data_IF_116814617097
#
_entry.id   IF_116814617097
#
_cell.length_a   1.000
_cell.length_b   1.000
_cell.length_c   1.000
_cell.angle_alpha   90.00
_cell.angle_beta   90.00
_cell.angle_gamma   90.00
#
_symmetry.space_group_name_H-M   'P 1'
#
loop_
_entity.id
_entity.type
_entity.pdbx_description
1 polymer ?
#
# COMPACT_ATOMS: atom_id res chain seq x y z
N UNK A 1 -13.55 -4.07 3.35
CA UNK A 1 -12.86 -4.70 1.88
C UNK A 1 -11.60 -5.08 2.20
N UNK A 2 -11.26 -6.27 2.11
CA UNK A 2 -10.10 -7.48 2.36
C UNK A 2 -9.73 -8.09 0.68
N UNK A 3 -9.17 -7.50 -0.16
CA UNK A 3 -8.94 -8.21 -1.66
C UNK A 3 -7.95 -9.19 -1.42
N UNK A 4 -8.29 -10.49 -2.23
CA UNK A 4 -7.14 -11.57 -2.88
C UNK A 4 -6.61 -11.21 -3.60
N UNK A 5 -5.49 -10.37 -4.07
CA UNK A 5 -4.63 -9.60 -4.95
C UNK A 5 -4.32 -10.84 -5.91
N UNK A 6 -4.09 -12.48 -5.58
CA UNK A 6 -4.07 -13.11 -6.18
C UNK A 6 -5.22 -13.89 -7.37
N UNK A 7 -6.46 -13.46 -7.25
CA UNK A 7 -7.74 -13.90 -7.40
C UNK A 7 -7.52 -14.63 -8.84
N UNK A 8 -6.83 -13.87 -9.89
CA UNK A 8 -6.85 -14.21 -10.87
C UNK A 8 -5.80 -15.89 -10.93
N UNK A 9 -5.08 -16.05 -10.11
CA UNK A 9 -4.22 -17.37 -9.96
C UNK A 9 -5.19 -18.30 -9.35
N UNK A 10 -5.44 -18.14 -7.85
CA UNK A 10 -6.20 -18.81 -6.93
C UNK A 10 -7.17 -18.02 -6.22
N UNK A 11 -7.95 -18.66 -5.65
CA UNK A 11 -8.89 -18.45 -4.41
C UNK A 11 -7.78 -18.50 -2.99
N UNK A 12 -8.03 -17.90 -2.13
CA UNK A 12 -7.82 -17.70 -0.96
C UNK A 12 -8.48 -18.89 0.12
N UNK A 13 -7.48 -19.42 0.75
CA UNK A 13 -6.21 -19.74 0.69
C UNK A 13 -5.75 -20.09 0.10
N UNK A 14 -3.89 -19.43 -0.52
CA UNK A 14 -3.43 -19.55 -1.47
C UNK A 14 -2.29 -20.24 -1.24
N UNK A 15 -2.19 -20.23 0.06
CA UNK A 15 -1.07 -20.69 1.01
C UNK A 15 -1.72 -21.79 2.25
N UNK A 16 -1.06 -21.92 3.22
CA UNK A 16 -1.50 -22.57 4.19
C UNK A 16 -1.74 -21.54 5.92
N UNK A 17 -1.93 -21.53 6.81
CA UNK A 17 -2.33 -20.60 7.92
C UNK A 17 -0.63 -20.96 8.38
N UNK A 18 0.13 -20.02 9.05
CA UNK A 18 1.49 -19.65 9.27
C UNK A 18 2.59 -19.79 8.66
N UNK A 19 2.09 -19.96 6.68
CA UNK A 19 3.16 -20.39 6.05
C UNK A 19 3.95 -19.23 6.01
N UNK A 20 5.51 -18.95 5.74
CA UNK A 20 6.24 -17.89 5.54
C UNK A 20 6.49 -17.49 3.93
N UNK A 21 6.80 -16.43 3.71
CA UNK A 21 6.93 -16.29 2.49
C UNK A 21 8.92 -16.53 2.45
N UNK A 22 9.51 -16.93 3.49
CA UNK A 22 10.97 -17.22 3.80
C UNK A 22 10.91 -19.05 3.22
N UNK A 23 9.84 -19.47 3.49
CA UNK A 23 10.13 -20.86 2.90
C UNK A 23 9.95 -20.78 1.51
N UNK A 24 11.27 -21.58 0.86
CA UNK A 24 11.05 -21.67 -0.42
C UNK A 24 10.01 -22.73 -0.95
N UNK A 25 9.29 -22.99 -0.71
CA UNK A 25 7.99 -23.62 -1.43
C UNK A 25 6.99 -22.83 -1.32
N UNK A 26 6.42 -21.95 0.05
CA UNK A 26 6.04 -20.86 -0.34
C UNK A 26 6.29 -20.14 -1.13
N UNK A 27 7.45 -19.59 -1.31
CA UNK A 27 7.74 -18.62 -1.62
C UNK A 27 7.67 -19.25 -3.65
N UNK A 28 7.99 -20.26 -3.81
CA UNK A 28 7.69 -20.87 -5.49
C UNK A 28 6.35 -20.60 -5.67
N UNK A 29 5.25 -20.42 -5.29
CA UNK A 29 4.31 -20.54 -5.20
C UNK A 29 3.54 -19.58 -5.17
N UNK A 30 3.48 -18.11 -4.60
CA UNK A 30 3.15 -16.58 -4.59
C UNK A 30 4.12 -16.16 -5.19
N UNK A 31 5.41 -16.59 -5.21
CA UNK A 31 6.16 -15.29 -6.38
C UNK A 31 5.46 -15.37 -7.90
N UNK A 32 5.18 -16.33 -8.57
CA UNK A 32 4.67 -16.41 -10.00
C UNK A 32 3.12 -15.66 -9.55
N UNK A 33 2.27 -15.41 -8.65
CA UNK A 33 1.37 -15.36 -8.78
C UNK A 33 1.51 -13.51 -8.39
N UNK A 34 2.57 -12.75 -7.25
CA UNK A 34 2.99 -12.06 -7.25
C UNK A 34 3.57 -11.02 -8.58
N UNK A 35 4.18 -11.54 -9.36
CA UNK A 35 4.91 -11.18 -10.90
C UNK A 35 3.16 -11.28 -11.88
N UNK A 36 1.97 -11.23 -11.58
CA UNK A 36 1.23 -11.22 -12.63
C UNK A 36 0.98 -9.17 -12.18
N UNK A 37 1.02 -9.18 -10.94
CA UNK A 37 0.61 -7.49 -10.13
C UNK A 37 1.51 -6.51 -11.04
N UNK A 38 1.30 -5.71 -11.67
CA UNK A 38 1.38 -4.44 -12.29
C UNK A 38 0.99 -3.70 -12.70
N UNK A 39 0.86 -2.19 -12.84
CA UNK A 39 0.65 -1.03 -13.00
C UNK A 39 -1.15 -1.64 -13.77
N UNK A 40 -1.06 -2.30 -15.01
CA UNK A 40 -1.99 -2.65 -15.58
C UNK A 40 -3.15 -3.43 -14.73
N UNK A 41 -3.04 -4.34 -13.97
CA UNK A 41 -3.39 -4.91 -12.87
C UNK A 41 -4.21 -4.15 -12.22
N UNK A 42 -3.18 -3.22 -11.40
CA UNK A 42 -3.66 -2.55 -10.26
C UNK A 42 -5.07 -1.40 -10.96
N UNK A 43 -4.39 -1.20 -11.94
CA UNK A 43 -5.64 0.22 -12.21
C UNK A 43 -6.87 -0.80 -12.20
N UNK A 44 -6.67 -1.70 -12.89
CA UNK A 44 -8.13 -2.91 -13.40
C UNK A 44 -8.70 -2.90 -11.98
N UNK A 45 -7.72 -3.66 -11.20
CA UNK A 45 -8.56 -3.76 -9.88
C UNK A 45 -9.22 -3.07 -8.98
N UNK A 46 -8.28 -1.74 -8.73
CA UNK A 46 -8.79 -0.94 -8.46
C UNK A 46 -10.39 -0.32 -8.45
N UNK A 47 -10.32 0.10 -9.86
CA UNK A 47 -11.72 0.36 -10.54
C UNK A 47 -13.07 -0.75 -10.10
N UNK A 48 -12.22 -1.90 -10.40
CA UNK A 48 -13.32 -2.80 -10.31
C UNK A 48 -13.71 -3.35 -8.48
N UNK A 49 -12.83 -2.86 -7.57
CA UNK A 49 -13.02 -3.46 -5.93
C UNK A 49 -13.62 -2.22 -5.80
N UNK A 50 -13.51 -0.68 -6.06
CA UNK A 50 -14.77 -0.02 -5.51
C UNK A 50 -15.45 0.24 -6.32
N UNK A 51 -15.83 0.02 -7.42
CA UNK A 51 -17.43 -0.14 -8.03
C UNK A 51 -18.19 -1.31 -7.58
N UNK A 52 -17.29 -2.27 -7.00
CA UNK A 52 -18.17 -3.62 -6.08
C UNK A 52 -18.23 -2.71 -4.60
N UNK A 53 -17.57 -2.26 -3.78
CA UNK A 53 -17.90 -1.43 -2.76
C UNK A 53 -19.07 -1.19 -2.73
N UNK A 54 -19.54 0.16 -4.05
CA UNK A 54 -20.36 1.19 -4.16
C UNK A 54 -21.51 0.77 -4.51
N UNK A 55 -21.84 -0.94 -5.10
CA UNK A 55 -22.53 -1.38 -4.92
C UNK A 55 -23.30 -1.84 -3.74
N UNK A 56 -22.53 -1.70 -2.55
CA UNK A 56 -23.04 -2.82 -1.00
C UNK A 56 -24.45 -1.53 -0.59
N UNK A 57 -24.74 -2.25 -0.07
CA UNK A 57 -26.10 -0.97 0.87
C UNK A 57 -25.54 -0.82 2.03
N UNK A 58 -24.52 -1.19 2.92
CA UNK A 58 -23.95 -0.53 3.97
C UNK A 58 -22.37 0.71 3.83
N UNK A 59 -22.63 1.46 2.13
CA UNK A 59 -21.66 2.01 1.83
C UNK A 59 -22.04 2.90 1.40
N UNK A 60 -21.56 4.27 1.96
CA UNK A 60 -22.12 5.32 1.39
C UNK A 60 -21.18 5.68 0.15
N UNK A 61 -21.73 5.76 -1.04
CA UNK A 61 -20.77 5.90 -2.03
C UNK A 61 -20.86 7.18 -2.74
N UNK A 62 -21.09 8.43 -1.73
CA UNK A 62 -21.24 9.57 -1.96
C UNK A 62 -20.13 10.36 -1.03
N UNK A 63 -19.27 9.41 -0.57
CA UNK A 63 -18.19 9.43 0.66
C UNK A 63 -16.82 9.29 0.20
N UNK A 64 -15.73 9.70 0.14
CA UNK A 64 -14.10 9.65 -0.09
C UNK A 64 -13.89 7.88 1.25
N UNK A 65 -13.14 6.96 0.34
CA UNK A 65 -12.57 5.66 1.31
C UNK A 65 -11.22 6.12 1.30
N UNK A 66 -10.91 5.14 2.40
CA UNK A 66 -9.46 4.48 2.73
C UNK A 66 -9.05 3.33 1.83
N UNK A 67 -7.51 3.76 1.76
CA UNK A 67 -7.29 2.23 0.64
C UNK A 67 -5.86 2.06 2.13
N UNK A 68 -5.12 0.64 2.58
CA UNK A 68 -4.11 0.78 2.80
C UNK A 68 -3.53 -0.71 2.39
N UNK A 69 -2.26 -0.63 2.56
CA UNK A 69 -1.47 -1.82 1.84
C UNK A 69 0.02 -1.92 2.55
N UNK A 70 0.82 -3.25 2.58
CA UNK A 70 1.33 -3.80 2.81
C UNK A 70 2.36 -4.30 1.84
N UNK A 71 3.92 -4.04 2.37
CA UNK A 71 5.01 -4.46 1.20
C UNK A 71 4.48 -4.57 -0.26
N UNK A 72 4.28 -5.82 -1.31
CA UNK A 72 3.77 -5.05 -2.53
C UNK A 72 2.37 -4.39 -2.76
N UNK A 73 1.80 -4.74 -1.33
CA UNK A 73 0.50 -3.99 -1.69
C UNK A 73 0.92 -1.99 -1.20
N UNK A 74 2.01 -1.41 -1.31
CA UNK A 74 2.16 0.28 -1.17
C UNK A 74 2.11 0.32 -2.59
N UNK A 75 2.72 -0.14 -3.62
CA UNK A 75 2.53 0.22 -4.86
C UNK A 75 0.86 0.03 -5.50
N UNK A 76 0.07 -0.87 -5.16
CA UNK A 76 -1.03 -0.96 -5.29
C UNK A 76 -1.89 0.33 -4.93
N UNK A 77 -1.05 0.68 -3.55
CA UNK A 77 -2.29 1.79 -2.74
C UNK A 77 -2.15 2.99 -3.43
N UNK A 78 -1.07 3.71 -3.70
CA UNK A 78 -0.55 4.59 -4.18
C UNK A 78 -1.21 4.32 -5.97
N UNK A 79 -1.39 3.60 -6.69
CA UNK A 79 -1.78 3.49 -8.08
C UNK A 79 -3.65 3.47 -7.78
N UNK A 80 -3.91 3.06 -6.86
CA UNK A 80 -5.46 3.11 -6.54
C UNK A 80 -5.54 4.37 -6.38
N UNK A 81 -4.91 5.47 -5.81
CA UNK A 81 -5.10 6.57 -4.84
C UNK A 81 -5.28 7.74 -6.38
N UNK A 82 -4.05 7.23 -6.95
CA UNK A 82 -4.13 8.00 -8.83
C UNK A 82 -5.26 7.90 -9.25
N UNK A 83 -5.87 6.54 -9.29
CA UNK A 83 -6.41 6.24 -10.45
C UNK A 83 -8.16 6.36 -10.42
N UNK A 84 -8.63 7.03 -8.81
CA UNK A 84 -9.52 7.13 -8.49
C UNK A 84 -9.85 8.36 -7.58
N UNK A 85 -9.27 9.39 -7.77
CA UNK A 85 -8.96 10.28 -7.00
C UNK A 85 -10.42 10.97 -6.43
N UNK A 86 -11.44 10.54 -7.17
CA UNK A 86 -12.76 11.41 -6.32
C UNK A 86 -13.21 10.77 -5.10
N UNK A 87 -12.71 9.18 -5.40
CA UNK A 87 -13.34 7.94 -4.29
C UNK A 87 -12.26 8.16 -3.45
N UNK A 88 -10.71 8.52 -3.49
CA UNK A 88 -9.96 7.75 -2.52
C UNK A 88 -9.34 9.45 -1.66
N UNK A 89 -9.83 8.96 -0.40
CA UNK A 89 -9.23 10.24 0.20
C UNK A 89 -8.17 10.23 1.26
N UNK A 90 -7.46 8.90 1.69
CA UNK A 90 -6.92 8.43 2.69
C UNK A 90 -6.08 7.69 1.60
N UNK A 91 -4.40 7.49 1.99
CA UNK A 91 -3.92 5.81 1.77
C UNK A 91 -2.36 5.80 2.30
N UNK A 92 -2.58 4.75 2.83
CA UNK A 92 -1.56 4.07 3.39
C UNK A 92 -0.31 3.16 3.45
N UNK A 93 1.03 3.26 2.87
CA UNK A 93 1.63 2.36 2.54
C UNK A 93 2.66 1.85 3.38
N UNK A 94 2.35 0.47 4.11
CA UNK A 94 3.68 0.53 5.21
C UNK A 94 4.72 -0.46 4.64
N UNK A 95 5.48 -0.08 4.82
CA UNK A 95 7.14 -0.80 4.24
C UNK A 95 6.51 -1.80 2.33
N UNK A 96 6.05 -0.58 1.84
CA UNK A 96 6.11 -0.75 0.37
C UNK A 96 7.04 -0.51 -0.13
N UNK A 97 8.22 -1.84 -1.42
CA UNK A 97 8.86 -1.60 -1.88
C UNK A 97 8.82 -0.87 -3.73
N UNK A 98 9.56 -0.45 -3.91
CA UNK A 98 9.35 0.14 -5.71
C UNK A 98 7.91 1.16 -5.97
N UNK A 99 8.21 2.24 -4.84
CA UNK A 99 7.24 3.48 -4.60
C UNK A 99 7.73 4.08 -5.88
N UNK A 100 9.00 4.49 -5.91
CA UNK A 100 9.53 5.54 -6.75
C UNK A 100 11.22 4.54 -7.21
N UNK A 101 10.52 4.21 -8.66
CA UNK A 101 11.86 3.64 -9.54
C UNK A 101 12.00 4.39 -10.71
N UNK A 102 13.45 4.08 -11.28
CA UNK A 102 13.50 4.67 -12.77
C UNK A 102 12.49 3.91 -13.52
N UNK A 103 11.84 3.18 -13.56
CA UNK A 103 10.53 2.77 -14.42
C UNK A 103 9.28 3.51 -14.97
N UNK A 104 8.92 3.10 -16.48
CA UNK A 104 8.01 4.21 -16.89
C UNK A 104 6.47 4.32 -16.40
N UNK A 105 6.39 2.97 -15.64
CA UNK A 105 5.22 3.10 -14.84
C UNK A 105 5.13 3.19 -13.07
N UNK A 106 6.22 3.81 -12.92
CA UNK A 106 6.52 3.60 -11.46
C UNK A 106 5.67 4.73 -10.70
N UNK A 107 4.97 4.12 -9.33
CA UNK A 107 3.97 4.55 -8.43
C UNK A 107 4.01 5.97 -7.98
N UNK A 108 5.18 6.58 -7.93
CA UNK A 108 5.65 8.19 -7.87
C UNK A 108 5.18 9.45 -9.08
N UNK A 109 5.40 8.84 -10.07
CA UNK A 109 4.39 9.31 -11.45
C UNK A 109 3.23 9.79 -11.73
N UNK A 110 2.43 9.09 -10.77
CA UNK A 110 0.89 8.90 -10.56
C UNK A 110 0.38 10.23 -9.46
N UNK A 111 1.80 10.85 -8.64
CA UNK A 111 1.15 11.59 -7.63
C UNK A 111 0.56 12.91 -7.75
N UNK A 112 0.52 13.36 -8.97
CA UNK A 112 0.17 14.89 -9.63
C UNK A 112 -1.50 14.30 -10.06
N UNK A 113 -1.70 12.96 -9.86
CA UNK A 113 -3.22 12.54 -10.13
C UNK A 113 -4.02 12.14 -8.78
N UNK A 114 -3.19 12.02 -7.65
CA UNK A 114 -3.68 12.15 -6.50
C UNK A 114 -4.79 13.18 -5.68
N UNK A 115 -5.96 12.98 -5.07
CA UNK A 115 -6.65 13.78 -4.27
C UNK A 115 -6.80 13.10 -2.68
N UNK A 116 -5.30 12.84 -2.17
CA UNK A 116 -5.56 11.69 -1.38
C UNK A 116 -4.94 12.41 -0.05
N UNK A 117 -4.40 12.30 1.47
CA UNK A 117 -3.46 11.97 2.07
C UNK A 117 -2.88 11.20 2.26
N UNK A 118 -1.76 11.12 2.03
CA UNK A 118 -0.82 9.61 1.99
C UNK A 118 -0.05 9.55 3.40
N UNK A 119 0.39 8.22 3.73
CA UNK A 119 0.99 7.98 4.68
C UNK A 119 1.79 6.87 4.03
N UNK A 120 3.22 7.06 4.03
CA UNK A 120 4.48 6.47 3.79
C UNK A 120 5.09 5.79 4.97
N UNK A 121 4.96 4.91 5.33
CA UNK A 121 5.48 4.41 6.09
C UNK A 121 7.05 3.18 5.70
N UNK A 122 7.75 3.95 5.65
CA UNK A 122 9.31 2.58 5.19
C UNK A 122 10.00 2.32 6.50
N UNK A 123 10.35 1.05 6.41
CA UNK A 123 11.21 0.29 6.89
C UNK A 123 12.65 0.61 7.45
N UNK A 124 13.02 0.49 8.33
CA UNK A 124 14.79 1.39 8.75
C UNK A 124 15.36 0.22 7.47
N UNK A 125 15.51 -1.08 7.33
CA UNK A 125 16.30 -1.89 6.33
C UNK A 125 15.82 -1.65 4.90
N UNK A 126 14.70 -0.82 4.68
CA UNK A 126 14.20 -0.67 3.17
C UNK A 126 14.90 0.76 3.07
N UNK A 127 15.17 1.42 4.04
CA UNK A 127 15.25 2.80 3.80
C UNK A 127 17.15 2.67 3.82
N UNK A 128 18.10 1.93 4.49
CA UNK A 128 19.47 2.00 3.84
C UNK A 128 19.39 1.24 2.77
N UNK A 129 18.55 0.33 2.20
CA UNK A 129 18.83 -0.42 1.17
C UNK A 129 18.51 0.70 -0.36
N UNK A 130 17.18 1.55 -0.13
CA UNK A 130 16.96 2.42 -0.91
C UNK A 130 16.66 4.00 -0.55
N UNK A 131 17.91 4.33 -0.17
CA UNK A 131 18.17 6.04 0.85
C UNK A 131 17.62 7.00 0.21
N UNK A 132 17.50 6.86 -1.44
CA UNK A 132 16.86 8.19 -2.37
C UNK A 132 15.54 8.35 -2.58
N UNK A 133 14.68 6.99 -1.99
CA UNK A 133 13.56 6.98 -2.24
C UNK A 133 12.52 7.84 -1.67
N UNK A 134 12.80 7.70 -0.08
CA UNK A 134 12.25 8.84 0.49
C UNK A 134 12.21 10.50 -0.10
N UNK A 135 13.41 11.01 -0.26
CA UNK A 135 13.37 11.65 -0.84
C UNK A 135 12.90 12.45 -2.17
N UNK A 136 12.89 11.27 -3.40
CA UNK A 136 12.17 10.98 -4.25
C UNK A 136 10.71 11.35 -4.36
N UNK A 137 10.24 10.94 -3.07
CA UNK A 137 8.87 10.71 -2.65
C UNK A 137 8.19 12.05 -2.35
N UNK A 138 8.97 12.49 -1.17
CA UNK A 138 8.76 13.97 -0.81
C UNK A 138 9.23 14.85 -1.91
N UNK A 139 10.01 15.18 -2.92
CA UNK A 139 9.91 16.29 -3.41
C UNK A 139 8.58 16.04 -4.85
N UNK A 140 8.23 14.93 -4.93
CA UNK A 140 7.02 14.51 -5.67
C UNK A 140 5.57 14.71 -5.06
N UNK A 141 5.75 14.44 -3.87
CA UNK A 141 4.40 14.61 -3.13
C UNK A 141 4.20 16.06 -3.34
N UNK A 142 5.48 16.97 -2.85
CA UNK A 142 5.35 18.29 -2.19
C UNK A 142 5.25 19.32 -3.67
N UNK A 143 5.64 18.69 -5.25
CA UNK A 143 5.98 19.01 -6.53
C UNK A 143 4.14 19.19 -7.13
N UNK A 144 3.57 18.45 -6.79
CA UNK A 144 2.02 17.89 -6.38
C UNK A 144 1.32 18.47 -6.04
N UNK A 145 1.60 18.92 -4.60
CA UNK A 145 0.85 19.59 -3.51
C UNK A 145 -0.11 19.08 -2.79
N UNK A 146 0.17 17.15 -3.18
CA UNK A 146 -0.69 16.22 -2.96
C UNK A 146 -0.06 16.06 -0.80
N UNK A 147 -0.76 16.14 0.07
CA UNK A 147 -0.85 15.85 1.19
C UNK A 147 0.07 14.54 1.89
N UNK A 148 1.17 14.28 2.50
CA UNK A 148 1.99 13.07 2.52
C UNK A 148 3.13 13.05 4.13
N UNK A 149 2.60 12.64 4.60
CA UNK A 149 2.92 11.63 5.59
C UNK A 149 4.24 10.70 5.32
N UNK A 150 5.66 11.01 5.30
CA UNK A 150 6.61 10.26 4.76
C UNK A 150 7.73 10.05 6.19
N UNK A 151 7.69 8.93 6.58
CA UNK A 151 8.60 8.84 8.03
C UNK A 151 9.69 7.24 7.91
N UNK A 152 10.87 7.23 8.04
CA UNK A 152 11.22 5.99 8.33
C UNK A 152 10.82 5.93 10.03
N UNK A 153 10.76 4.75 9.87
CA UNK A 153 10.25 3.72 11.36
C UNK A 153 11.53 2.86 12.08
N UNK A 154 12.37 4.08 12.43
CA UNK A 154 13.98 3.71 13.25
C UNK A 154 13.63 2.30 13.51
N UNK A 155 14.59 0.98 13.50
CA UNK A 155 14.66 -0.09 14.49
C UNK A 155 13.34 -1.08 13.88
N UNK A 156 12.32 -0.37 13.19
CA UNK A 156 11.78 -1.60 12.34
C UNK A 156 12.20 -1.95 10.98
N UNK A 157 12.19 -3.71 10.78
CA UNK A 157 12.13 -4.11 9.18
C UNK A 157 11.09 -4.49 9.17
N UNK A 158 11.31 -4.58 7.44
CA UNK A 158 10.41 -4.87 6.49
C UNK A 158 9.56 -6.09 6.93
N UNK A 159 7.85 -5.72 7.43
CA UNK A 159 6.84 -6.65 8.09
C UNK A 159 6.56 -6.32 9.21
N UNK A 160 7.41 -5.03 9.73
CA UNK A 160 7.37 -4.74 11.44
C UNK A 160 6.13 -5.06 11.54
N UNK A 161 4.69 -4.33 11.00
CA UNK A 161 3.56 -4.32 11.37
C UNK A 161 2.70 -5.48 11.64
N UNK A 162 3.21 -6.88 11.20
CA UNK A 162 2.80 -8.16 11.23
C UNK A 162 2.98 -8.65 12.18
N UNK A 163 1.77 -9.25 13.26
CA UNK A 163 1.94 -9.84 14.59
C UNK A 163 2.80 -10.86 14.59
N UNK A 164 2.25 -11.88 13.51
CA UNK A 164 3.20 -13.30 13.97
C UNK A 164 4.24 -13.25 12.80
N UNK A 165 4.86 -12.07 12.71
CA UNK A 165 5.90 -11.90 11.98
C UNK A 165 7.30 -11.80 13.06
N UNK A 166 8.26 -12.87 12.62
CA UNK A 166 10.01 -12.74 13.27
C UNK A 166 10.25 -11.48 13.46
N UNK A 167 9.43 -9.80 12.66
CA UNK A 167 10.33 -8.89 12.70
C UNK A 167 9.16 -7.94 12.93
N UNK A 168 8.26 -8.33 14.38
CA UNK A 168 7.14 -7.02 14.48
C UNK A 168 7.23 -6.86 15.90
N UNK A 169 7.40 -5.43 15.57
CA UNK A 169 7.99 -4.41 16.24
C UNK A 169 6.91 -3.36 16.69
N UNK A 170 6.03 -3.97 18.30
CA UNK A 170 4.98 -3.48 18.26
C UNK A 170 4.49 -1.99 18.53
N UNK A 171 5.92 -1.05 19.19
CA UNK A 171 5.92 0.16 19.54
C UNK A 171 5.20 0.77 17.70
N UNK A 172 6.45 0.42 16.92
CA UNK A 172 6.50 1.13 15.42
C UNK A 172 4.93 0.83 14.75
N UNK A 173 4.74 -0.15 15.19
CA UNK A 173 3.24 -0.98 14.86
C UNK A 173 2.40 -0.29 14.87
N UNK A 174 1.82 0.37 16.65
CA UNK A 174 1.18 0.76 17.44
C UNK A 174 1.23 2.14 16.42
N UNK A 175 2.38 2.91 16.41
CA UNK A 175 2.84 4.29 16.01
C UNK A 175 1.60 4.48 14.59
N UNK A 176 2.42 3.99 13.51
CA UNK A 176 2.09 3.42 12.38
C UNK A 176 0.56 3.47 11.79
N UNK A 177 0.05 2.42 13.14
CA UNK A 177 -1.83 2.52 13.40
C UNK A 177 -2.45 3.44 13.57
N UNK A 178 -1.51 4.13 14.61
CA UNK A 178 -2.42 5.22 15.18
C UNK A 178 -1.68 6.61 14.41
N UNK A 179 -1.14 6.77 13.37
CA UNK A 179 -0.86 7.67 12.45
C UNK A 179 -2.05 7.89 11.35
N UNK A 180 -2.50 6.26 10.53
CA UNK A 180 -2.92 6.51 9.63
C UNK A 180 -4.44 6.12 9.79
N UNK A 181 -4.99 6.03 11.57
CA UNK A 181 -6.38 6.44 12.02
C UNK A 181 -6.70 7.67 12.02
N UNK A 182 -5.12 8.52 12.55
CA UNK A 182 -5.82 10.28 12.42
C UNK A 182 -5.76 10.52 11.08
N UNK A 183 -5.16 10.11 10.10
CA UNK A 183 -5.20 10.36 8.80
C UNK A 183 -6.37 10.02 8.05
N UNK A 184 -7.55 9.09 8.56
CA UNK A 184 -8.31 8.84 8.26
C UNK A 184 -9.95 9.35 8.51
N UNK A 185 -9.37 9.67 9.92
CA UNK A 185 -10.26 10.77 10.51
C UNK A 185 -10.68 12.06 10.45
N UNK A 186 -9.06 12.49 9.90
CA UNK A 186 -9.23 13.94 9.24
C UNK A 186 -9.79 14.39 7.61
N UNK A 187 -9.22 13.26 6.89
CA UNK A 187 -9.32 12.78 5.52
C UNK A 187 -10.83 12.83 4.66
N UNK A 188 -11.13 11.52 5.66
CA UNK A 188 -12.76 10.79 5.41
C UNK A 188 -13.77 11.12 6.49
N UNK A 189 -13.57 12.93 6.94
CA UNK A 189 -14.61 13.41 7.48
C UNK A 189 -15.74 13.42 6.31
#
# INVERSE_FOLDING_TARGET
LVVNPFYRSARSPVVAEGASFQDPEVSAIVRPMAGQLNATTHVTDARAFVAWLDQQSAVDSSRKIGTMGYCMGGPIVMRTAATLPDRIGAGGSFHGGGLATGAADSPHLGIPDMDAHMLIAIAANDDEREPDTKNTLRDAFAAADVEAEIEVYEGANHGWCVLDSAVYHQQQAERAWSRMLTIFETALA
#
